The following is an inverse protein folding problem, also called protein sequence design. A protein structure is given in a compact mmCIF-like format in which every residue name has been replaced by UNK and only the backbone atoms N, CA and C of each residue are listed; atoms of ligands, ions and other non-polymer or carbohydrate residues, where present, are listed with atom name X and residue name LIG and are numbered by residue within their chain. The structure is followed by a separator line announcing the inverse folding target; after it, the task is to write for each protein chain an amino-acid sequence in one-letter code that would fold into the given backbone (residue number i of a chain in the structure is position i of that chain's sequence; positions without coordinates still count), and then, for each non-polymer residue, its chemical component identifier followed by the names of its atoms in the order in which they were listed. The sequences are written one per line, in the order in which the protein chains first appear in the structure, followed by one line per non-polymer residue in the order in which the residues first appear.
data_IF_585806754723
#
_entry.id   IF_585806754723
#
_cell.length_a   1.000
_cell.length_b   1.000
_cell.length_c   1.000
_cell.angle_alpha   90.00
_cell.angle_beta   90.00
_cell.angle_gamma   90.00
#
_symmetry.space_group_name_H-M   'P 1'
#
loop_
_entity.id
_entity.type
_entity.pdbx_description
1 polymer ?
#
# COMPACT_ATOMS: atom_id res chain seq x y z
N UNK A 1 5.21 -1.66 -2.66
CA UNK A 1 4.64 -2.56 -2.68
C UNK A 1 5.35 -4.15 -2.41
N UNK A 2 4.99 -5.84 -2.15
CA UNK A 2 5.69 -6.64 -2.48
C UNK A 2 5.93 -7.04 -3.43
N UNK A 3 6.05 -7.95 -3.96
CA UNK A 3 6.30 -8.50 -5.64
C UNK A 3 4.80 -9.60 -6.03
N UNK A 4 4.19 -9.05 -6.64
CA UNK A 4 3.26 -10.26 -7.31
C UNK A 4 3.41 -11.89 -7.25
N UNK A 5 4.65 -12.03 -7.91
CA UNK A 5 4.93 -13.31 -7.84
C UNK A 5 5.66 -13.99 -6.79
N UNK A 6 5.82 -13.22 -5.64
CA UNK A 6 6.50 -13.38 -4.19
C UNK A 6 5.26 -13.86 -3.52
N UNK A 7 4.33 -12.62 -3.74
CA UNK A 7 2.71 -13.27 -3.07
C UNK A 7 2.27 -14.67 -3.05
N UNK A 8 2.17 -14.90 -4.67
CA UNK A 8 1.45 -16.19 -5.24
C UNK A 8 2.57 -17.00 -4.56
N UNK A 9 3.54 -17.04 -4.63
CA UNK A 9 4.70 -18.45 -4.42
C UNK A 9 4.90 -18.65 -2.75
N UNK A 10 4.42 -17.28 -1.98
CA UNK A 10 4.94 -17.62 -0.59
C UNK A 10 4.16 -17.12 0.38
N UNK A 11 2.74 -17.11 -0.06
CA UNK A 11 1.41 -16.62 0.70
C UNK A 11 1.17 -17.22 2.09
N UNK A 12 2.10 -18.12 2.47
CA UNK A 12 1.98 -18.92 3.80
C UNK A 12 2.88 -18.20 4.79
N UNK A 13 4.27 -18.24 4.06
CA UNK A 13 4.87 -17.06 4.97
C UNK A 13 4.52 -15.50 4.60
N UNK A 14 4.10 -15.21 4.10
CA UNK A 14 3.48 -13.59 4.41
C UNK A 14 2.87 -13.55 5.53
N UNK A 15 1.57 -14.11 5.03
CA UNK A 15 0.37 -14.23 6.57
C UNK A 15 0.99 -14.48 7.51
N UNK A 16 2.17 -15.77 8.03
CA UNK A 16 2.94 -15.59 9.06
C UNK A 16 3.87 -14.62 9.91
N UNK A 17 4.11 -13.64 8.64
CA UNK A 17 5.31 -12.86 9.17
C UNK A 17 4.25 -11.54 9.46
N UNK A 18 3.26 -11.36 9.13
CA UNK A 18 1.89 -10.42 8.94
C UNK A 18 1.58 -10.67 10.41
N UNK A 19 1.08 -11.93 10.97
CA UNK A 19 0.66 -12.37 12.23
C UNK A 19 1.99 -12.14 13.71
N UNK A 20 3.33 -12.75 13.24
CA UNK A 20 4.88 -12.12 13.74
C UNK A 20 4.26 -10.56 14.10
N UNK A 21 4.04 -9.37 13.05
CA UNK A 21 3.66 -8.17 13.21
C UNK A 21 3.09 -7.61 14.01
N UNK A 22 2.32 -8.57 14.88
CA UNK A 22 1.04 -8.34 15.59
C UNK A 22 -0.51 -7.62 14.84
N UNK A 23 -0.52 -8.10 13.42
CA UNK A 23 -1.25 -7.42 12.23
C UNK A 23 -2.03 -8.36 11.97
N UNK A 24 -2.92 -9.15 12.81
CA UNK A 24 -4.06 -10.49 11.96
C UNK A 24 -4.81 -9.91 11.52
N UNK A 25 -5.36 -8.58 11.11
CA UNK A 25 -6.34 -7.95 10.43
C UNK A 25 -6.09 -8.11 8.89
N UNK A 26 -4.82 -7.74 8.81
CA UNK A 26 -4.43 -7.90 7.43
C UNK A 26 -4.15 -8.93 6.44
N UNK A 27 -3.39 -10.18 7.47
CA UNK A 27 -3.62 -11.64 6.99
C UNK A 27 -4.77 -11.85 6.10
N UNK A 28 -6.23 -11.52 5.91
CA UNK A 28 -6.91 -11.40 5.16
C UNK A 28 -7.01 -10.92 3.41
N UNK A 29 -6.19 -9.53 3.80
CA UNK A 29 -5.67 -8.88 2.61
C UNK A 29 -4.70 -9.58 1.61
N UNK A 30 -3.84 -10.81 2.09
CA UNK A 30 -3.42 -11.80 0.65
C UNK A 30 -4.34 -13.10 0.88
N UNK A 31 -5.43 -13.06 1.09
CA UNK A 31 -6.26 -13.98 0.82
C UNK A 31 -7.45 -13.56 -0.35
N UNK A 32 -7.39 -12.17 0.01
CA UNK A 32 -8.49 -11.28 -1.11
C UNK A 32 -7.68 -11.21 -2.32
N UNK A 33 -6.22 -11.15 -2.31
CA UNK A 33 -5.41 -10.77 -3.29
C UNK A 33 -5.28 -11.99 -3.98
N UNK A 34 -5.20 -13.12 -3.36
CA UNK A 34 -4.87 -14.26 -3.76
C UNK A 34 -6.25 -15.01 -4.94
N UNK A 35 -7.39 -14.51 -4.44
CA UNK A 35 -8.70 -14.28 -5.02
C UNK A 35 -8.73 -13.48 -6.37
N UNK A 36 -8.54 -12.29 -6.17
CA UNK A 36 -8.74 -11.28 -6.77
C UNK A 36 -8.01 -11.42 -8.37
N UNK A 37 -6.58 -12.24 -8.22
CA UNK A 37 -5.39 -12.43 -8.44
C UNK A 37 -5.47 -13.61 -9.70
N UNK A 38 -6.63 -14.98 -9.00
CA UNK A 38 -7.18 -15.80 -9.58
C UNK A 38 -8.25 -15.52 -10.68
N UNK A 39 -9.01 -14.53 -10.41
CA UNK A 39 -10.11 -13.79 -10.68
C UNK A 39 -9.63 -13.29 -12.40
N UNK A 40 -8.95 -12.33 -11.93
CA UNK A 40 -8.40 -11.74 -13.24
C UNK A 40 -7.53 -12.96 -14.43
N UNK A 41 -6.79 -13.80 -13.54
CA UNK A 41 -6.21 -14.83 -14.90
C UNK A 41 -7.35 -15.34 -15.16
N UNK A 42 -8.84 -15.73 -14.64
CA UNK A 42 -9.67 -16.31 -15.76
C UNK A 42 -10.05 -15.35 -16.72
N UNK A 43 -10.39 -14.49 -16.59
CA UNK A 43 -10.66 -13.14 -17.31
C UNK A 43 -10.15 -12.96 -18.36
N UNK A 44 -8.71 -13.06 -17.76
CA UNK A 44 -7.81 -12.50 -19.17
C UNK A 44 -7.93 -13.88 -20.22
N UNK A 45 -7.54 -15.26 -19.67
CA UNK A 45 -7.44 -16.54 -20.61
C UNK A 45 -8.98 -16.63 -21.15
N UNK A 46 -10.09 -15.85 -20.84
CA UNK A 46 -11.38 -15.98 -21.30
C UNK A 46 -11.03 -14.66 -22.59
N UNK A 47 -10.78 -13.71 -22.63
CA UNK A 47 -10.60 -12.68 -23.08
C UNK A 47 -9.57 -13.03 -24.14
N UNK A 48 -8.65 -13.38 -24.06
CA UNK A 48 -7.80 -14.41 -25.26
C UNK A 48 -8.59 -15.53 -25.72
N UNK A 49 -9.28 -16.36 -25.29
CA UNK A 49 -10.04 -17.54 -26.17
C UNK A 49 -11.35 -16.43 -27.10
N UNK A 50 -12.19 -15.32 -26.31
CA UNK A 50 -12.76 -14.71 -26.98
C UNK A 50 -12.13 -13.67 -28.70
N UNK A 51 -11.06 -13.13 -27.92
CA UNK A 51 -10.18 -12.96 -29.77
C UNK A 51 -9.90 -13.66 -30.47
N UNK A 52 -8.77 -15.09 -29.46
CA UNK A 52 -8.59 -15.95 -30.68
C UNK A 52 -10.23 -16.53 -31.63
N UNK A 53 -10.79 -16.47 -30.94
CA UNK A 53 -12.81 -16.98 -31.85
C UNK A 53 -12.99 -15.91 -32.61
N UNK A 54 -13.08 -14.57 -32.38
CA UNK A 54 -13.22 -13.49 -33.27
C UNK A 54 -12.51 -13.86 -34.66
N UNK A 55 -11.11 -13.67 -34.35
CA UNK A 55 -10.18 -13.81 -35.75
C UNK A 55 -10.59 -15.24 -36.54
N UNK A 56 -10.35 -16.23 -36.27
CA UNK A 56 -11.44 -17.47 -36.81
C UNK A 56 -12.72 -17.46 -37.52
N UNK A 57 -13.39 -16.89 -36.55
CA UNK A 57 -14.65 -16.28 -37.41
C UNK A 57 -14.38 -15.04 -38.33
N UNK A 58 -13.61 -14.51 -38.62
CA UNK A 58 -13.38 -13.43 -39.35
C UNK A 58 -12.53 -14.04 -40.19
N UNK A 59 -11.48 -15.58 -40.52
CA UNK A 59 -11.22 -16.25 -41.87
C UNK A 59 -12.66 -16.75 -41.92
N UNK A 60 -13.45 -17.57 -41.17
CA UNK A 60 -14.51 -18.50 -41.59
C UNK A 60 -15.11 -17.89 -42.59
N UNK A 61 -15.54 -16.80 -42.01
CA UNK A 61 -16.55 -15.71 -42.58
C UNK A 61 -16.25 -15.35 -44.79
N UNK A 62 -14.85 -15.19 -44.52
CA UNK A 62 -14.18 -14.60 -45.66
C UNK A 62 -13.97 -16.06 -46.18
N UNK A 63 -13.70 -17.05 -46.05
CA UNK A 63 -13.78 -18.40 -47.03
C UNK A 63 -15.15 -18.50 -47.19
N UNK A 64 -16.32 -18.35 -46.53
CA UNK A 64 -17.44 -18.99 -46.68
C UNK A 64 -18.38 -18.34 -48.18
N UNK A 65 -17.93 -16.93 -47.51
CA UNK A 65 -18.12 -15.28 -49.16
C UNK A 65 -17.14 -16.04 -50.21
N UNK A 66 -16.45 -16.50 -49.80
CA UNK A 66 -15.27 -17.13 -51.43
C UNK A 66 -15.81 -18.34 -52.52
N UNK A 67 -16.38 -18.76 -51.40
CA UNK A 67 -16.94 -20.30 -51.51
C UNK A 67 -18.44 -20.37 -51.93
N UNK A 68 -19.36 -18.91 -52.01
CA UNK A 68 -20.67 -18.74 -51.97
C UNK A 68 -21.79 -19.61 -50.95
N UNK A 69 -21.04 -19.76 -49.76
CA UNK A 69 -22.04 -20.43 -48.57
C UNK A 69 -22.39 -19.30 -47.83
N UNK A 70 -23.51 -20.59 -47.03
CA UNK A 70 -24.43 -19.30 -46.09
C UNK A 70 -23.65 -18.81 -44.91
N UNK A 71 -23.82 -17.56 -44.62
CA UNK A 71 -22.42 -16.72 -43.79
C UNK A 71 -23.82 -16.33 -42.68
N UNK A 72 -24.73 -16.30 -42.30
CA UNK A 72 -25.36 -15.70 -41.61
C UNK A 72 -25.43 -15.92 -40.29
N UNK A 73 -25.52 -17.79 -39.68
CA UNK A 73 -24.78 -18.13 -38.62
C UNK A 73 -23.59 -17.55 -38.04
N UNK A 74 -22.34 -17.04 -39.17
CA UNK A 74 -21.09 -17.10 -38.80
C UNK A 74 -21.25 -15.37 -38.46
N UNK A 75 -21.97 -14.83 -39.18
CA UNK A 75 -21.67 -13.53 -38.30
C UNK A 75 -22.87 -12.81 -37.34
N UNK A 76 -23.88 -13.48 -37.31
CA UNK A 76 -24.38 -13.97 -35.99
C UNK A 76 -23.91 -14.05 -34.67
N UNK A 77 -22.75 -15.44 -34.42
CA UNK A 77 -21.90 -15.34 -33.45
C UNK A 77 -20.77 -14.24 -33.37
N UNK A 78 -20.47 -13.54 -34.46
CA UNK A 78 -19.73 -12.52 -34.50
C UNK A 78 -19.70 -11.33 -33.86
N UNK A 79 -21.65 -11.09 -34.01
CA UNK A 79 -21.68 -9.84 -33.74
C UNK A 79 -22.15 -10.14 -32.23
N UNK A 80 -22.07 -10.51 -31.35
CA UNK A 80 -22.82 -10.70 -29.89
C UNK A 80 -20.90 -10.90 -29.42
N UNK A 81 -19.49 -11.14 -29.82
CA UNK A 81 -18.52 -11.27 -29.69
C UNK A 81 -18.36 -9.42 -29.05
N UNK A 82 -18.27 -8.62 -29.34
CA UNK A 82 -17.32 -7.32 -28.94
C UNK A 82 -18.39 -7.07 -28.14
N UNK A 83 -19.31 -7.41 -27.56
CA UNK A 83 -19.94 -6.50 -26.47
C UNK A 83 -19.56 -7.58 -25.08
N UNK A 84 -19.23 -8.83 -25.50
CA UNK A 84 -18.61 -9.76 -24.35
C UNK A 84 -17.27 -9.88 -24.16
N UNK A 85 -16.28 -9.21 -25.29
CA UNK A 85 -15.02 -8.52 -25.18
C UNK A 85 -15.37 -7.25 -24.26
N UNK A 86 -16.11 -6.19 -24.36
CA UNK A 86 -15.92 -5.16 -23.70
C UNK A 86 -16.57 -5.47 -22.34
N UNK A 87 -17.42 -5.99 -21.96
CA UNK A 87 -17.24 -6.37 -20.38
C UNK A 87 -16.57 -7.22 -19.79
N UNK A 88 -15.93 -7.88 -20.13
CA UNK A 88 -14.65 -8.62 -19.62
C UNK A 88 -13.48 -7.91 -19.64
N UNK A 89 -13.33 -7.15 -20.74
CA UNK A 89 -12.31 -5.84 -20.58
C UNK A 89 -12.53 -4.88 -19.21
N UNK A 90 -13.98 -4.50 -18.84
CA UNK A 90 -14.11 -3.57 -17.70
C UNK A 90 -13.76 -4.45 -16.62
N UNK A 91 -14.66 -5.90 -16.47
CA UNK A 91 -13.86 -6.30 -15.54
C UNK A 91 -12.53 -6.74 -15.51
N UNK A 92 -11.40 -6.57 -15.92
CA UNK A 92 -10.35 -6.99 -15.92
C UNK A 92 -9.56 -5.73 -15.34
N UNK A 93 -10.12 -4.72 -15.83
CA UNK A 93 -9.47 -3.09 -15.50
C UNK A 93 -10.14 -3.08 -13.89
N UNK A 94 -11.10 -3.41 -13.18
CA UNK A 94 -11.55 -3.34 -12.37
C UNK A 94 -10.49 -4.39 -11.25
N UNK A 95 -10.72 -5.81 -12.21
CA UNK A 95 -10.02 -6.61 -10.68
C UNK A 95 -8.11 -5.67 -10.55
N UNK A 96 -7.63 -5.51 -11.89
CA UNK A 96 -6.41 -5.11 -11.66
C UNK A 96 -6.01 -3.32 -10.59
N UNK A 97 -6.97 -2.83 -10.85
CA UNK A 97 -7.45 -2.07 -10.32
C UNK A 97 -7.36 -2.23 -8.46
N UNK A 98 -8.43 -3.54 -8.18
CA UNK A 98 -8.44 -3.81 -6.92
C UNK A 98 -6.77 -4.59 -6.34
N UNK A 99 -6.07 -5.56 -7.36
CA UNK A 99 -4.83 -6.28 -7.14
C UNK A 99 -3.98 -5.06 -6.61
N UNK A 100 -3.86 -4.19 -7.26
CA UNK A 100 -3.16 -3.10 -6.98
C UNK A 100 -3.36 -2.43 -5.56
N UNK A 101 -4.59 -1.88 -4.97
CA UNK A 101 -4.69 -1.25 -3.66
C UNK A 101 -4.71 -2.60 -2.89
N UNK A 102 -4.83 -3.92 -3.09
CA UNK A 102 -4.42 -4.83 -1.72
C UNK A 102 -3.32 -5.32 -1.86
N UNK A 103 -2.26 -5.04 -2.90
CA UNK A 103 -0.63 -4.70 -3.01
C UNK A 103 -0.30 -3.75 -2.22
N UNK A 104 -0.60 -2.39 -2.45
CA UNK A 104 -0.32 -1.39 -1.74
C UNK A 104 -0.71 -1.57 0.11
N UNK A 105 -1.65 -2.04 0.28
CA UNK A 105 -2.19 -2.09 1.96
C UNK A 105 -1.15 -3.21 2.51
N UNK A 106 -1.14 -4.38 1.70
CA UNK A 106 0.05 -5.70 2.33
C UNK A 106 1.50 -5.29 2.62
N UNK A 107 1.70 -5.23 4.25
CA UNK A 107 2.68 -4.65 5.05
C UNK A 107 4.14 -5.28 4.09
N UNK A 108 5.01 -4.35 4.38
CA UNK A 108 6.47 -5.51 4.15
C UNK A 108 6.74 -6.42 4.85
N UNK A 109 7.69 -7.47 4.40
CA UNK A 109 7.98 -8.88 5.34
C UNK A 109 9.05 -8.19 6.30
N UNK A 110 9.04 -8.56 7.59
CA UNK A 110 10.13 -7.94 8.70
C UNK A 110 11.34 -8.82 8.16
N UNK A 111 12.47 -8.34 7.98
CA UNK A 111 13.68 -9.43 7.83
C UNK A 111 14.12 -9.90 9.15
N UNK A 112 14.60 -11.27 8.27
CA UNK A 112 14.54 -12.49 9.88
C UNK A 112 15.32 -11.94 11.14
N UNK A 113 16.01 -10.84 11.05
CA UNK A 113 16.87 -10.31 12.21
C UNK A 113 16.05 -9.58 13.04
N UNK A 114 15.11 -9.03 12.88
CA UNK A 114 13.71 -8.36 13.65
C UNK A 114 13.64 -9.10 14.38
N UNK A 115 13.18 -8.85 15.93
CA UNK A 115 12.73 -9.81 17.01
C UNK A 115 11.12 -9.56 17.11
N UNK A 116 10.15 -10.71 17.32
CA UNK A 116 8.63 -10.31 17.46
C UNK A 116 8.78 -9.92 18.68
N UNK A 117 7.11 -8.48 18.98
CA UNK A 117 7.13 -8.08 19.85
C UNK A 117 5.34 -8.10 19.50
N UNK A 118 4.69 -7.31 20.02
CA UNK A 118 3.43 -6.82 20.31
C UNK A 118 3.45 -5.81 20.25
N UNK A 119 4.19 -4.64 20.81
CA UNK A 119 4.39 -3.20 20.86
C UNK A 119 5.47 -3.09 21.39
N UNK A 120 5.97 -1.75 21.39
CA UNK A 120 7.17 -0.99 22.10
C UNK A 120 7.95 -1.71 23.10
N UNK A 121 7.34 -2.09 23.97
CA UNK A 121 7.79 -2.92 25.16
C UNK A 121 8.78 -4.05 25.01
N UNK A 122 8.64 -4.50 23.68
CA UNK A 122 9.72 -5.58 23.39
C UNK A 122 10.82 -4.94 22.63
N UNK A 123 10.84 -3.81 22.37
CA UNK A 123 12.15 -3.26 21.89
C UNK A 123 13.37 -3.54 22.51
N UNK A 124 14.14 -4.51 22.00
CA UNK A 124 15.75 -4.84 22.52
C UNK A 124 16.05 -3.33 22.68
N UNK A 125 16.86 -3.24 23.68
CA UNK A 125 18.16 -1.65 23.75
C UNK A 125 19.38 -2.53 23.08
N UNK A 126 19.94 -1.66 22.11
CA UNK A 126 20.75 -2.37 21.15
C UNK A 126 22.31 -1.62 21.84
N UNK A 127 21.99 -0.36 22.21
CA UNK A 127 23.41 0.29 22.94
C UNK A 127 22.65 1.54 23.93
N UNK A 128 23.90 1.94 24.39
CA UNK A 128 23.36 2.84 25.43
C UNK A 128 24.79 3.92 25.20
N UNK A 129 24.47 5.06 25.17
CA UNK A 129 25.82 6.47 25.03
C UNK A 129 25.94 7.25 26.54
N UNK A 130 26.45 7.40 26.46
CA UNK A 130 26.82 8.69 27.80
C UNK A 130 26.13 8.10 29.03
N UNK A 131 26.25 9.35 30.62
CA UNK A 131 25.05 8.97 31.59
C UNK A 131 24.08 9.38 31.73
N UNK A 132 22.72 9.07 32.29
CA UNK A 132 21.97 10.01 32.76
C UNK A 132 22.01 10.91 33.68
N UNK A 133 22.31 11.96 33.87
CA UNK A 133 22.41 13.41 35.05
C UNK A 133 21.24 12.91 36.12
N UNK A 134 22.07 12.71 37.66
CA UNK A 134 21.48 13.02 38.72
C UNK A 134 20.93 14.51 38.61
N UNK A 135 19.70 14.80 38.98
CA UNK A 135 19.75 16.20 38.97
C UNK A 135 18.94 16.46 40.70
N UNK A 136 19.56 17.46 41.57
CA UNK A 136 18.75 17.22 42.66
C UNK A 136 17.71 18.39 42.81
N UNK A 137 16.97 19.05 41.63
CA UNK A 137 16.07 19.60 41.80
C UNK A 137 14.94 19.07 40.87
N UNK A 138 13.61 19.25 41.18
CA UNK A 138 12.24 19.10 40.37
C UNK A 138 12.13 19.17 39.24
N UNK A 139 12.41 18.30 37.69
CA UNK A 139 12.73 18.37 36.33
C UNK A 139 10.80 18.51 36.24
N UNK A 140 10.74 19.91 35.42
CA UNK A 140 9.96 20.04 34.47
C UNK A 140 9.64 19.42 33.29
N UNK A 141 8.92 19.29 32.62
CA UNK A 141 8.50 19.05 31.42
C UNK A 141 8.96 19.93 30.82
N UNK A 142 9.30 19.72 28.96
CA UNK A 142 9.77 20.94 28.47
C UNK A 142 8.84 21.54 27.81
N UNK A 143 7.50 21.46 27.68
CA UNK A 143 6.47 22.02 27.65
C UNK A 143 6.25 22.98 28.54
N UNK A 144 6.58 22.89 29.71
CA UNK A 144 6.19 23.59 30.67
C UNK A 144 7.04 25.06 31.01
N UNK A 145 8.18 24.51 30.97
CA UNK A 145 10.13 24.82 30.79
C UNK A 145 9.72 26.19 29.53
N UNK A 146 9.38 25.63 28.66
CA UNK A 146 9.39 26.91 27.55
C UNK A 146 8.25 27.83 27.39
N UNK A 147 7.25 26.99 28.10
CA UNK A 147 6.01 27.93 28.43
C UNK A 147 6.24 29.33 29.82
N UNK A 148 6.86 28.83 30.87
CA UNK A 148 7.60 29.28 32.27
C UNK A 148 8.25 30.64 31.50
N UNK A 149 8.99 30.05 30.15
CA UNK A 149 10.52 31.48 30.01
C UNK A 149 9.74 32.22 29.23
N UNK A 150 8.63 31.79 28.63
CA UNK A 150 8.03 32.76 27.40
C UNK A 150 8.60 32.25 25.93
N UNK A 151 9.28 31.27 25.97
CA UNK A 151 9.87 30.47 24.79
C UNK A 151 8.86 29.86 23.78
N UNK A 152 7.97 29.41 24.36
CA UNK A 152 7.48 28.96 23.62
C UNK A 152 5.49 29.30 23.69
N UNK A 153 4.73 29.48 22.82
CA UNK A 153 3.55 29.76 22.58
C UNK A 153 2.14 28.77 22.31
N UNK A 154 1.74 28.25 23.40
CA UNK A 154 1.07 26.64 23.29
C UNK A 154 -0.76 27.15 22.54
N UNK A 155 -1.10 28.37 23.39
CA UNK A 155 -2.24 29.02 23.60
C UNK A 155 -2.50 30.06 21.90
N UNK A 156 -1.97 30.28 21.39
CA UNK A 156 -1.66 30.92 20.34
C UNK A 156 -1.51 29.76 19.01
N UNK A 157 -0.59 28.73 19.26
CA UNK A 157 -1.18 27.76 18.47
C UNK A 157 -2.20 26.84 18.12
N UNK A 158 -2.77 26.68 19.07
CA UNK A 158 -4.20 26.19 19.54
C UNK A 158 -5.01 27.16 18.87
N UNK A 159 -5.15 28.86 19.07
CA UNK A 159 -6.16 29.03 18.85
C UNK A 159 -5.91 29.43 16.90
N UNK A 160 -4.61 29.44 16.75
CA UNK A 160 -4.33 29.59 15.12
C UNK A 160 -4.33 28.85 13.98
N UNK A 161 -4.22 27.06 15.03
CA UNK A 161 -4.07 26.16 14.41
C UNK A 161 -4.32 24.81 14.61
N UNK A 162 -4.86 24.52 16.12
CA UNK A 162 -5.18 23.88 16.40
C UNK A 162 -4.49 22.60 17.56
N UNK A 163 -5.13 22.16 18.04
CA UNK A 163 -4.54 20.90 19.08
C UNK A 163 -3.32 20.26 18.56
N UNK A 164 -2.23 20.40 19.11
CA UNK A 164 -0.82 20.12 19.00
C UNK A 164 0.00 21.30 18.45
N UNK A 165 -0.08 22.16 17.70
CA UNK A 165 0.85 23.10 17.39
C UNK A 165 1.31 24.32 18.15
N UNK A 166 2.15 24.40 18.29
CA UNK A 166 2.97 25.80 19.13
C UNK A 166 3.89 26.57 18.28
N UNK A 167 4.06 27.95 18.92
CA UNK A 167 5.06 28.68 17.98
C UNK A 167 5.95 28.75 19.28
N UNK A 168 7.46 28.47 18.70
CA UNK A 168 8.66 29.17 19.08
C UNK A 168 8.75 30.21 19.17
N UNK A 169 9.37 30.65 20.38
CA UNK A 169 9.58 32.49 20.34
C UNK A 169 11.25 32.77 21.26
N UNK A 170 11.67 33.69 20.29
CA UNK A 170 13.18 34.12 20.99
C UNK A 170 14.28 32.94 20.72
N UNK A 171 14.70 32.98 21.64
CA UNK A 171 16.33 31.94 22.01
C UNK A 171 15.64 30.81 21.73
N UNK A 172 14.79 30.23 22.08
CA UNK A 172 14.24 28.83 21.73
C UNK A 172 13.71 28.62 20.39
N UNK A 173 13.64 29.37 19.44
CA UNK A 173 13.51 29.17 17.89
C UNK A 173 15.05 29.69 16.98
N UNK A 174 15.26 30.15 17.94
CA UNK A 174 17.07 30.41 17.31
C UNK A 174 17.81 29.30 17.82
N UNK A 175 17.97 28.62 18.94
CA UNK A 175 18.18 27.50 19.10
C UNK A 175 17.64 25.80 18.09
N UNK A 176 16.23 25.84 17.81
CA UNK A 176 15.70 25.31 17.01
C UNK A 176 16.37 25.33 15.58
N UNK A 177 16.09 26.43 14.91
CA UNK A 177 17.12 26.78 13.55
C UNK A 177 18.79 26.23 14.10
N UNK A 178 19.34 26.96 14.67
CA UNK A 178 20.32 26.05 15.14
C UNK A 178 20.85 24.42 15.14
N UNK A 179 20.04 23.97 15.72
CA UNK A 179 19.97 22.26 15.69
C UNK A 179 19.83 22.04 14.42
N UNK A 180 19.08 22.37 13.72
CA UNK A 180 18.03 21.82 12.34
C UNK A 180 19.53 22.55 11.36
N UNK A 181 20.53 23.23 11.51
CA UNK A 181 21.82 23.46 10.65
C UNK A 181 22.66 23.28 11.13
N UNK A 182 22.79 23.30 12.57
CA UNK A 182 23.93 21.81 12.78
C UNK A 182 23.81 20.61 11.95
N UNK A 183 22.24 19.96 12.33
CA UNK A 183 22.23 18.38 11.56
C UNK A 183 22.66 18.50 10.04
N UNK A 184 22.19 19.66 9.38
CA UNK A 184 22.57 19.58 7.99
C UNK A 184 23.84 19.62 7.70
N UNK A 185 24.43 20.41 8.44
CA UNK A 185 26.32 21.03 7.90
C UNK A 185 27.21 19.42 9.10
N UNK A 186 26.55 19.05 9.59
CA UNK A 186 27.85 18.12 10.39
C UNK A 186 27.57 16.78 9.07
#
# INVERSE_FOLDING_TARGET
MLDRNYLLEHAKLVKENIAKRNKPDKVKLVDDFLRADTDWRKIKSQLDQLRHRRNILSQEINTAKKNNKNVVPLVAEAKGLPQKVADLEKNEQELVGKIHDLLMRIPNIMHPSVPGGADESKNPEVKKWGKIKKLDFELVSHAELAERLGFADFEAGRENTGKGFNYLIGELAQLDLALQRYGIDF
#
